data_IF_224083426900
#
_entry.id   IF_224083426900
#
_cell.length_a   1.000
_cell.length_b   1.000
_cell.length_c   1.000
_cell.angle_alpha   90.00
_cell.angle_beta   90.00
_cell.angle_gamma   90.00
#
_symmetry.space_group_name_H-M   'P 1'
#
loop_
_entity.id
_entity.type
_entity.pdbx_description
1 polymer ?
#
# COMPACT_ATOMS: atom_id res chain seq x y z
N UNK A 1 -60.51 -7.12 21.53
CA UNK A 1 -59.73 -7.26 20.21
C UNK A 1 -57.84 -6.77 21.25
N UNK A 2 -57.09 -7.03 21.06
CA UNK A 2 -56.15 -6.84 21.45
C UNK A 2 -55.71 -6.12 19.74
N UNK A 3 -55.45 -4.81 19.66
CA UNK A 3 -54.01 -4.06 18.61
C UNK A 3 -52.64 -4.52 19.00
N UNK A 4 -52.32 -6.02 18.11
CA UNK A 4 -50.83 -6.22 17.87
C UNK A 4 -49.99 -5.01 16.98
N UNK A 5 -49.41 -3.48 17.91
CA UNK A 5 -48.51 -2.70 17.48
C UNK A 5 -46.70 -3.77 17.20
N UNK A 6 -46.97 -4.21 16.26
CA UNK A 6 -45.66 -4.47 15.21
C UNK A 6 -45.29 -3.41 14.89
N UNK A 7 -44.51 -3.22 16.09
CA UNK A 7 -43.09 -2.43 15.98
C UNK A 7 -42.34 -2.73 15.09
N UNK A 8 -41.97 -1.87 14.09
CA UNK A 8 -40.99 -2.31 12.80
C UNK A 8 -39.82 -2.46 13.56
N UNK A 9 -38.69 -3.45 14.22
CA UNK A 9 -37.45 -3.30 14.32
C UNK A 9 -36.41 -3.13 13.53
N UNK A 10 -36.71 -2.59 12.64
CA UNK A 10 -35.83 -1.95 11.63
C UNK A 10 -35.32 -0.56 11.98
N UNK A 11 -34.05 -1.13 13.09
CA UNK A 11 -33.11 -0.35 13.61
C UNK A 11 -32.56 0.90 12.68
N UNK A 12 -31.83 1.73 12.30
CA UNK A 12 -31.00 2.32 11.65
C UNK A 12 -29.71 1.63 11.41
N UNK A 13 -29.60 1.22 9.76
CA UNK A 13 -28.49 0.34 9.28
C UNK A 13 -27.62 1.61 8.67
N UNK A 14 -26.35 1.13 9.99
CA UNK A 14 -25.31 1.89 9.90
C UNK A 14 -24.63 1.65 9.01
N UNK A 15 -24.08 2.37 7.43
CA UNK A 15 -22.92 1.64 6.42
C UNK A 15 -21.27 2.18 7.03
N UNK A 16 -21.35 3.30 7.74
CA UNK A 16 -20.31 3.88 7.38
C UNK A 16 -19.76 4.18 8.99
N UNK A 17 -18.32 3.67 9.64
CA UNK A 17 -17.65 3.61 10.74
C UNK A 17 -16.37 4.31 10.73
N UNK A 18 -16.92 5.52 11.66
CA UNK A 18 -15.03 6.63 11.71
C UNK A 18 -14.45 5.25 12.58
N UNK A 19 -13.57 5.12 12.12
CA UNK A 19 -11.86 4.14 12.64
C UNK A 19 -10.67 4.58 13.25
N UNK A 20 -10.62 4.06 14.44
CA UNK A 20 -9.25 4.84 14.88
C UNK A 20 -8.93 4.10 16.35
N UNK A 21 -7.58 4.37 16.71
CA UNK A 21 -7.34 4.25 18.04
C UNK A 21 -7.56 4.94 18.86
N UNK A 22 -7.97 4.74 20.08
CA UNK A 22 -7.71 5.47 21.46
C UNK A 22 -8.83 6.99 21.23
N UNK A 23 -9.76 6.77 20.20
CA UNK A 23 -10.71 8.23 19.99
C UNK A 23 -11.24 8.31 21.32
N UNK A 24 -11.86 7.17 22.42
CA UNK A 24 -12.14 7.65 23.34
C UNK A 24 -11.49 8.38 24.28
N UNK A 25 -11.27 10.00 24.43
CA UNK A 25 -10.44 10.35 25.68
C UNK A 25 -11.54 9.22 26.96
N UNK A 26 -10.44 10.25 28.15
CA UNK A 26 -10.95 9.35 29.62
C UNK A 26 -12.68 10.16 29.89
N UNK A 27 -13.02 11.09 29.46
CA UNK A 27 -14.47 11.49 29.51
C UNK A 27 -15.42 12.30 28.30
N UNK A 28 -15.62 11.62 27.72
CA UNK A 28 -16.74 11.79 26.31
C UNK A 28 -15.93 12.68 25.12
N UNK A 29 -14.97 13.02 24.95
CA UNK A 29 -14.43 13.26 23.81
C UNK A 29 -14.01 12.09 23.14
N UNK A 30 -14.96 12.58 21.97
CA UNK A 30 -14.15 11.90 20.53
C UNK A 30 -13.48 12.29 19.44
N UNK A 31 -12.38 11.97 19.23
CA UNK A 31 -10.57 12.22 18.81
C UNK A 31 -9.85 11.24 18.26
N UNK A 32 -10.86 10.59 17.06
CA UNK A 32 -10.27 9.59 16.02
C UNK A 32 -8.90 9.50 15.22
N UNK A 33 -8.21 11.06 15.86
CA UNK A 33 -7.06 11.49 14.70
C UNK A 33 -6.11 11.01 15.43
N UNK A 34 -5.18 9.75 14.82
CA UNK A 34 -3.90 9.46 14.78
C UNK A 34 -3.65 8.38 15.91
N UNK A 35 -3.85 7.53 15.82
CA UNK A 35 -3.50 6.13 16.53
C UNK A 35 -1.67 6.04 16.17
N UNK A 36 -0.92 7.02 15.74
CA UNK A 36 -0.01 7.03 15.83
C UNK A 36 1.30 8.38 17.24
N UNK A 37 0.14 8.04 17.89
CA UNK A 37 0.62 9.27 18.69
C UNK A 37 1.11 10.55 18.22
N UNK A 38 1.11 10.96 16.85
CA UNK A 38 1.00 12.71 16.24
C UNK A 38 0.25 13.43 17.00
N UNK A 39 0.42 14.08 18.32
CA UNK A 39 -0.29 14.60 18.79
C UNK A 39 0.44 16.44 18.64
N UNK A 40 0.21 16.31 16.78
CA UNK A 40 0.75 17.75 16.04
C UNK A 40 -0.23 18.53 15.97
N UNK A 41 -1.88 18.03 16.17
CA UNK A 41 -2.77 19.26 16.21
C UNK A 41 -3.29 19.92 17.32
N UNK A 42 -2.79 20.43 18.26
CA UNK A 42 -2.82 21.37 19.12
C UNK A 42 -3.23 22.70 18.26
N UNK A 43 -4.91 22.77 17.76
CA UNK A 43 -5.53 23.77 18.00
C UNK A 43 -6.34 23.67 16.56
N UNK A 44 -6.64 23.26 16.07
CA UNK A 44 -7.59 23.23 14.65
C UNK A 44 -8.70 22.21 14.73
N UNK A 45 -9.91 23.03 15.06
CA UNK A 45 -11.24 22.34 14.94
C UNK A 45 -11.88 22.53 13.78
N UNK A 46 -10.87 21.78 12.86
CA UNK A 46 -11.61 21.67 11.19
C UNK A 46 -10.95 19.91 10.94
N UNK A 47 -11.76 19.30 11.11
CA UNK A 47 -12.14 17.87 10.29
C UNK A 47 -11.88 18.56 8.73
N UNK A 48 -10.76 17.95 7.93
CA UNK A 48 -10.82 18.06 6.46
C UNK A 48 -11.29 17.06 5.77
N UNK A 49 -10.90 15.90 6.09
CA UNK A 49 -11.47 14.84 5.24
C UNK A 49 -10.66 13.22 5.97
N UNK A 50 -12.08 12.32 5.19
CA UNK A 50 -11.57 10.86 5.22
C UNK A 50 -10.92 9.86 4.14
N UNK A 51 -10.33 8.89 4.64
CA UNK A 51 -9.55 7.59 4.00
C UNK A 51 -10.66 6.73 3.51
N UNK A 52 -11.09 6.40 3.01
CA UNK A 52 -11.56 4.79 2.84
C UNK A 52 -10.85 3.52 3.04
N UNK A 53 -10.87 2.74 4.16
CA UNK A 53 -10.16 1.72 4.32
C UNK A 53 -10.66 0.57 3.66
N UNK A 54 -10.49 -0.03 2.60
CA UNK A 54 -10.20 -0.61 1.76
C UNK A 54 -10.51 -2.23 2.39
N UNK A 55 -11.03 -3.66 2.88
CA UNK A 55 -10.29 -4.49 3.57
C UNK A 55 -9.62 -5.30 2.72
N UNK A 56 -9.09 -6.58 2.86
CA UNK A 56 -7.85 -6.80 2.15
C UNK A 56 -9.10 -7.89 0.96
N UNK A 57 -9.22 -7.53 -0.30
CA UNK A 57 -9.86 -8.53 -1.01
C UNK A 57 -9.22 -9.85 -0.86
N UNK A 58 -9.37 -10.99 -0.76
CA UNK A 58 -8.90 -12.10 -1.03
C UNK A 58 -8.43 -12.55 -2.37
N UNK A 59 -7.04 -12.37 -2.17
CA UNK A 59 -6.54 -12.73 -3.61
C UNK A 59 -4.86 -12.59 -3.52
N UNK A 60 -4.38 -12.73 -4.68
CA UNK A 60 -2.54 -12.97 -4.72
C UNK A 60 -2.01 -11.21 -4.76
N UNK A 61 -3.17 -10.13 -4.53
CA UNK A 61 -2.79 -8.96 -4.23
C UNK A 61 -2.37 -8.54 -3.07
N UNK A 62 -2.70 -9.23 -1.56
CA UNK A 62 -2.92 -9.28 -0.50
C UNK A 62 -1.46 -9.39 -0.03
N UNK A 63 -0.54 -10.52 -1.12
CA UNK A 63 0.74 -10.54 -0.45
C UNK A 63 1.55 -9.21 -0.31
N UNK A 64 1.19 -8.93 -1.96
CA UNK A 64 2.43 -7.27 -2.29
C UNK A 64 1.73 -6.42 -1.41
N UNK A 65 0.41 -6.29 -0.83
CA UNK A 65 -0.05 -5.27 0.02
C UNK A 65 0.28 -5.42 1.29
N UNK A 66 0.60 -6.71 2.04
CA UNK A 66 1.31 -7.07 3.48
C UNK A 66 2.26 -6.15 3.51
N UNK A 67 3.55 -6.23 2.95
CA UNK A 67 4.85 -5.88 2.98
C UNK A 67 4.95 -4.10 3.53
N UNK A 68 4.00 -3.65 2.46
CA UNK A 68 3.92 -2.60 2.01
C UNK A 68 3.04 -1.46 2.13
N UNK A 69 1.68 -1.96 2.57
CA UNK A 69 0.57 -1.15 3.85
C UNK A 69 0.60 -1.26 4.65
N UNK A 70 -0.21 -0.66 5.54
CA UNK A 70 0.09 -0.23 6.69
C UNK A 70 -1.04 -1.61 7.01
N UNK A 71 -0.24 -1.90 8.42
CA UNK A 71 -1.14 -2.99 9.09
C UNK A 71 -2.46 -2.58 9.99
N UNK A 72 -3.44 -2.60 8.99
CA UNK A 72 -4.68 -2.07 9.69
C UNK A 72 -5.50 -3.42 10.76
N UNK A 73 -5.72 -3.13 11.69
CA UNK A 73 -5.95 -3.70 12.76
C UNK A 73 -7.67 -4.04 12.10
N UNK A 74 -7.59 -4.72 11.29
CA UNK A 74 -9.11 -4.36 10.79
C UNK A 74 -10.31 -5.84 11.72
N UNK A 75 -9.66 -6.84 12.42
CA UNK A 75 -10.51 -7.64 13.58
C UNK A 75 -10.45 -6.77 14.92
N UNK A 76 -9.43 -5.90 15.37
CA UNK A 76 -9.75 -5.03 15.98
C UNK A 76 -11.14 -4.01 15.86
N UNK A 77 -11.35 -3.23 14.66
CA UNK A 77 -12.14 -2.27 14.40
C UNK A 77 -13.82 -3.16 14.30
N UNK A 78 -13.67 -4.78 13.85
CA UNK A 78 -14.74 -4.87 13.53
C UNK A 78 -15.25 -5.79 14.85
N UNK A 79 -14.61 -5.84 15.85
CA UNK A 79 -14.89 -6.37 17.25
C UNK A 79 -15.66 -5.40 18.05
N UNK A 80 -15.04 -3.82 17.60
CA UNK A 80 -15.28 -2.58 18.01
C UNK A 80 -16.94 -2.02 17.59
N UNK A 81 -16.97 -2.44 16.57
CA UNK A 81 -18.50 -2.29 15.73
C UNK A 81 -19.70 -2.63 16.41
N UNK A 82 -18.92 -4.27 17.05
CA UNK A 82 -19.87 -5.10 17.50
C UNK A 82 -20.27 -4.70 19.00
N UNK A 83 -19.50 -4.17 19.41
CA UNK A 83 -19.45 -3.89 20.94
C UNK A 83 -20.46 -2.47 20.85
N UNK A 84 -20.34 -1.60 19.88
CA UNK A 84 -20.99 -0.31 19.67
C UNK A 84 -22.18 -0.44 19.15
N UNK A 85 -22.73 -1.75 18.32
CA UNK A 85 -23.87 -1.89 17.74
C UNK A 85 -24.25 -2.66 18.60
N UNK A 86 -24.08 -3.57 19.97
CA UNK A 86 -24.75 -3.99 20.89
C UNK A 86 -25.00 -2.99 22.00
N UNK A 87 -24.39 -1.92 22.44
CA UNK A 87 -24.47 -0.61 23.02
C UNK A 87 -25.61 0.34 22.74
N UNK A 88 -25.41 0.51 21.57
CA UNK A 88 -26.67 1.62 21.22
C UNK A 88 -27.79 0.82 20.07
N UNK A 89 -27.92 -0.20 20.06
CA UNK A 89 -28.70 -0.82 19.52
C UNK A 89 -29.06 -0.30 17.96
N UNK A 90 -28.37 -0.35 17.02
CA UNK A 90 -27.56 -0.19 15.49
C UNK A 90 -27.89 -1.42 15.01
N UNK A 91 -27.99 -1.56 14.18
CA UNK A 91 -27.51 -2.44 12.70
C UNK A 91 -26.49 -2.36 11.90
N UNK A 92 -25.50 -3.16 11.80
CA UNK A 92 -24.16 -3.07 11.33
C UNK A 92 -24.48 -3.64 9.98
N UNK A 93 -23.91 -2.90 8.99
CA UNK A 93 -23.91 -3.63 7.11
C UNK A 93 -22.84 -4.72 7.59
N UNK A 94 -23.10 -5.67 6.48
CA UNK A 94 -22.23 -7.07 7.00
C UNK A 94 -20.67 -6.27 6.50
N UNK A 95 -20.72 -5.68 5.53
CA UNK A 95 -19.82 -4.92 5.12
C UNK A 95 -19.40 -3.84 4.95
N UNK A 96 -19.23 -3.15 6.66
CA UNK A 96 -19.37 -1.23 6.84
C UNK A 96 -17.71 -1.18 6.05
N UNK A 97 -18.20 0.31 5.51
CA UNK A 97 -17.15 0.88 5.35
C UNK A 97 -16.42 1.79 6.24
N UNK A 98 -15.17 1.86 6.69
CA UNK A 98 -14.68 2.11 7.37
C UNK A 98 -13.48 3.31 6.99
N UNK A 99 -13.98 4.42 7.71
CA UNK A 99 -12.90 5.63 7.28
C UNK A 99 -12.32 6.11 8.50
N UNK A 100 -10.94 6.23 8.04
CA UNK A 100 -10.26 7.02 8.59
C UNK A 100 -9.86 8.14 8.36
N UNK A 101 -9.89 8.66 9.68
CA UNK A 101 -9.98 10.18 9.89
C UNK A 101 -8.75 10.87 9.57
N UNK A 102 -8.22 11.80 8.69
CA UNK A 102 -7.37 12.67 8.28
C UNK A 102 -7.04 14.27 8.64
N UNK A 103 -6.20 15.10 9.44
CA UNK A 103 -6.38 16.60 9.51
C UNK A 103 -5.69 17.08 8.35
N UNK A 104 -5.02 16.72 7.59
CA UNK A 104 -3.98 17.34 6.21
C UNK A 104 -4.17 15.99 5.10
N UNK A 105 -4.94 16.07 4.28
CA UNK A 105 -5.06 14.96 3.28
C UNK A 105 -3.68 15.09 2.24
N UNK A 106 -3.43 16.54 2.69
CA UNK A 106 -1.98 17.04 1.36
C UNK A 106 -0.70 16.59 1.89
N UNK A 107 -0.82 16.43 3.46
CA UNK A 107 0.48 16.08 4.45
C UNK A 107 0.77 14.57 3.86
N UNK A 108 -0.57 13.95 4.13
CA UNK A 108 -0.44 12.10 3.38
C UNK A 108 -0.60 11.98 2.09
N UNK A 109 -1.51 12.72 1.45
CA UNK A 109 -0.97 12.27 -0.59
C UNK A 109 0.49 13.00 -0.47
N UNK A 110 1.01 13.35 0.15
CA UNK A 110 2.78 14.16 -0.20
C UNK A 110 3.44 13.08 -0.18
N UNK A 111 3.12 12.09 1.19
CA UNK A 111 3.79 10.87 1.91
C UNK A 111 3.56 10.01 1.00
N UNK A 112 2.47 9.74 0.64
CA UNK A 112 2.52 8.51 -0.60
C UNK A 112 3.20 8.79 -1.81
N UNK A 113 2.97 9.90 -1.93
CA UNK A 113 3.65 10.21 -3.42
C UNK A 113 4.93 10.05 -3.56
N UNK A 114 5.50 10.80 -2.13
CA UNK A 114 7.14 10.55 -2.14
C UNK A 114 7.66 8.98 -2.06
N UNK A 115 6.81 8.48 -1.27
CA UNK A 115 6.81 6.66 -1.35
C UNK A 115 6.94 6.44 -2.52
N UNK A 116 5.78 6.33 -3.69
CA UNK A 116 5.73 6.11 -4.91
C UNK A 116 6.79 6.33 -5.54
N UNK A 117 7.15 7.57 -5.56
CA UNK A 117 8.30 8.41 -6.31
C UNK A 117 9.71 7.44 -6.18
N UNK A 118 10.10 6.92 -4.64
CA UNK A 118 10.99 6.87 -4.56
C UNK A 118 10.95 5.63 -4.79
N UNK A 119 10.29 4.58 -4.53
CA UNK A 119 9.90 3.38 -5.41
C UNK A 119 10.50 3.12 -6.89
N UNK A 120 9.76 4.04 -7.81
CA UNK A 120 10.14 4.27 -9.29
C UNK A 120 11.30 4.84 -9.40
N UNK A 121 11.94 5.90 -8.54
CA UNK A 121 13.30 5.82 -8.92
C UNK A 121 14.29 5.02 -8.39
N UNK A 122 13.86 4.58 -7.26
CA UNK A 122 14.58 3.28 -7.33
C UNK A 122 14.95 2.12 -8.44
N UNK A 123 13.90 1.54 -8.68
CA UNK A 123 13.18 0.45 -9.70
C UNK A 123 14.13 1.20 -11.13
N UNK A 124 13.98 1.92 -10.96
CA UNK A 124 14.18 2.72 -12.54
C UNK A 124 15.87 2.82 -12.73
N UNK A 125 16.34 3.29 -11.30
CA UNK A 125 18.39 2.93 -11.19
C UNK A 125 18.56 1.86 -11.53
N UNK A 126 18.05 0.85 -10.89
CA UNK A 126 18.40 -0.64 -10.70
C UNK A 126 18.17 -1.20 -12.25
N UNK A 127 17.10 -0.99 -12.67
CA UNK A 127 17.17 -1.39 -14.09
C UNK A 127 18.41 -0.72 -15.36
N UNK A 128 18.67 0.60 -14.68
CA UNK A 128 19.64 1.42 -15.46
C UNK A 128 21.09 0.77 -14.97
N UNK A 129 21.08 0.32 -14.21
CA UNK A 129 22.81 -0.30 -13.95
C UNK A 129 22.53 -1.45 -14.30
N UNK A 130 21.79 -2.63 -14.09
CA UNK A 130 21.54 -3.86 -15.11
C UNK A 130 21.60 -3.99 -16.55
N UNK A 131 21.08 -2.78 -17.27
CA UNK A 131 21.34 -3.07 -19.09
C UNK A 131 22.52 -2.40 -18.76
N UNK A 132 23.49 -1.71 -18.13
CA UNK A 132 24.66 -0.87 -18.03
C UNK A 132 25.91 -2.15 -18.16
N UNK A 133 25.50 -2.65 -17.35
CA UNK A 133 26.25 -4.44 -16.94
C UNK A 133 26.39 -5.19 -17.68
N UNK A 134 25.11 -5.24 -18.65
CA UNK A 134 24.89 -5.95 -19.58
C UNK A 134 25.47 -5.63 -20.98
N UNK A 135 25.63 -4.33 -20.98
CA UNK A 135 26.16 -3.68 -22.18
C UNK A 135 27.63 -3.57 -21.89
N UNK A 136 28.22 -3.32 -20.89
CA UNK A 136 29.71 -3.54 -20.80
C UNK A 136 30.04 -5.15 -20.94
N UNK A 137 29.52 -6.24 -20.76
CA UNK A 137 29.59 -7.90 -20.94
C UNK A 137 29.33 -8.08 -22.60
N UNK A 138 28.40 -7.64 -22.97
CA UNK A 138 28.44 -7.48 -24.66
C UNK A 138 29.82 -6.65 -25.46
N UNK A 139 29.92 -5.71 -25.19
CA UNK A 139 31.24 -4.87 -25.31
C UNK A 139 32.87 -5.82 -24.83
N UNK A 140 32.39 -6.41 -24.19
CA UNK A 140 34.24 -7.18 -23.96
C UNK A 140 34.46 -8.53 -24.45
N UNK A 141 32.85 -8.74 -24.55
CA UNK A 141 33.07 -10.36 -25.38
C UNK A 141 32.72 -10.23 -26.71
N UNK A 142 32.85 -8.89 -27.57
CA UNK A 142 33.03 -8.68 -29.11
C UNK A 142 34.66 -8.17 -28.93
N UNK A 143 35.29 -8.01 -27.76
CA UNK A 143 36.65 -6.95 -28.22
C UNK A 143 37.70 -8.48 -27.96
N UNK A 144 37.11 -9.30 -27.31
CA UNK A 144 38.09 -10.63 -26.99
C UNK A 144 37.92 -11.69 -27.79
N UNK A 145 36.71 -11.25 -28.97
CA UNK A 145 36.68 -12.86 -29.76
C UNK A 145 36.96 -11.94 -31.37
N UNK A 146 37.17 -10.64 -31.35
CA UNK A 146 37.97 -10.02 -32.48
C UNK A 146 39.58 -10.38 -32.24
N UNK A 147 40.07 -10.72 -31.52
CA UNK A 147 41.65 -10.56 -31.18
C UNK A 147 42.06 -11.93 -31.56
N UNK A 148 41.62 -13.22 -31.57
CA UNK A 148 42.20 -14.47 -32.16
C UNK A 148 42.09 -14.86 -33.47
N UNK A 149 41.85 -14.23 -34.67
CA UNK A 149 41.76 -14.57 -35.51
C UNK A 149 43.15 -14.20 -36.89
N UNK A 150 44.10 -13.90 -36.64
CA UNK A 150 45.54 -13.68 -36.87
C UNK A 150 46.46 -14.15 -37.32
N UNK A 151 46.34 -15.49 -37.47
CA UNK A 151 47.84 -16.54 -37.73
C UNK A 151 47.19 -17.63 -38.75
N UNK A 152 46.67 -17.35 -39.91
CA UNK A 152 46.93 -18.30 -41.29
C UNK A 152 48.06 -18.45 -41.22
N UNK A 153 49.30 -19.75 -40.80
CA UNK A 153 50.42 -20.31 -41.14
C UNK A 153 50.62 -20.31 -42.65
N UNK A 154 51.10 -19.36 -43.81
CA UNK A 154 51.61 -19.76 -44.90
C UNK A 154 51.91 -21.36 -45.12
N UNK A 155 51.21 -21.73 -46.09
CA UNK A 155 51.45 -22.41 -46.69
C UNK A 155 52.74 -22.66 -47.69
N UNK A 156 53.78 -23.66 -47.39
CA UNK A 156 54.87 -23.79 -48.20
C UNK A 156 54.83 -23.97 -48.98
N UNK A 157 55.74 -23.27 -49.87
CA UNK A 157 55.80 -23.48 -51.34
C UNK A 157 56.36 -24.59 -51.93
N UNK A 158 56.00 -25.47 -52.98
CA UNK A 158 56.26 -26.66 -53.03
C UNK A 158 57.38 -26.07 -54.04
N UNK A 159 58.81 -26.19 -53.62
CA UNK A 159 59.70 -25.75 -54.83
C UNK A 159 59.38 -27.24 -55.81
N UNK A 160 59.31 -27.43 -57.47
CA UNK A 160 59.74 -28.45 -58.11
C UNK A 160 60.89 -27.93 -58.83
N UNK A 161 61.74 -28.78 -59.06
CA UNK A 161 63.36 -28.24 -60.12
C UNK A 161 63.99 -29.41 -59.18
N UNK A 162 64.71 -30.75 -60.16
CA UNK A 162 64.67 -30.27 -61.16
C UNK A 162 65.16 -32.32 -61.75
#
# INVERSE_FOLDING_TARGET
GAEDAEGTAGGEVVQFWAAGLDCCGARGKFDCVGGDGSKDAEGGSGWVGGVVLHGPEEGEEAASRTLLAPRIFHEGYSRAIEASSSLYELQSAEDPLLVYCVWDEAAVLRRWLVSTLAVWLGSSLLYCLFALVLWNATVVTKNTSGSGAGHKPASPVSQRGT
#
